data_IF_015495846895
#
_entry.id   IF_015495846895
#
_cell.length_a   1.000
_cell.length_b   1.000
_cell.length_c   1.000
_cell.angle_alpha   90.00
_cell.angle_beta   90.00
_cell.angle_gamma   90.00
#
_symmetry.space_group_name_H-M   'P 1'
#
loop_
_entity.id
_entity.type
_entity.pdbx_description
1 polymer ?
#
# COMPACT_ATOMS: atom_id res chain seq x y z
N UNK A 1 -5.11 7.87 -3.89
CA UNK A 1 -5.80 6.28 -4.20
C UNK A 1 -6.65 6.42 -4.94
N UNK A 2 -7.64 7.43 -5.41
CA UNK A 2 -8.43 7.34 -6.26
C UNK A 2 -8.77 7.34 -7.39
N UNK A 3 -7.11 7.40 -8.36
CA UNK A 3 -7.16 6.20 -9.24
C UNK A 3 -7.01 4.77 -9.40
N UNK A 4 -6.59 4.53 -8.09
CA UNK A 4 -6.38 3.01 -8.01
C UNK A 4 -7.83 2.34 -7.73
N UNK A 5 -9.04 2.78 -6.58
CA UNK A 5 -9.86 2.91 -6.58
C UNK A 5 -11.16 2.92 -8.04
N UNK A 6 -10.91 4.17 -8.35
CA UNK A 6 -11.82 3.98 -9.63
C UNK A 6 -10.77 2.47 -11.15
N UNK A 7 -9.74 2.17 -10.76
CA UNK A 7 -9.54 1.36 -11.73
C UNK A 7 -9.77 0.18 -11.83
N UNK A 8 -9.78 -0.58 -10.18
CA UNK A 8 -10.12 -1.05 -9.24
C UNK A 8 -11.96 -1.49 -9.22
N UNK A 9 -12.54 -0.27 -9.00
CA UNK A 9 -14.47 -0.65 -9.62
C UNK A 9 -14.70 -0.36 -10.62
N UNK A 10 -13.83 0.02 -11.55
CA UNK A 10 -14.44 -0.28 -13.39
C UNK A 10 -14.31 -1.65 -13.95
N UNK A 11 -13.31 -2.91 -12.74
CA UNK A 11 -13.78 -4.33 -13.15
C UNK A 11 -14.28 -5.08 -11.94
N UNK A 12 -15.56 -3.87 -11.09
CA UNK A 12 -16.03 -4.71 -10.17
C UNK A 12 -15.10 -5.16 -9.01
N UNK A 13 -14.33 -4.70 -8.52
CA UNK A 13 -13.42 -4.84 -7.47
C UNK A 13 -14.19 -4.59 -6.08
N UNK A 14 -13.73 -5.04 -5.43
CA UNK A 14 -14.03 -4.57 -3.89
C UNK A 14 -13.12 -3.51 -3.36
N UNK A 15 -13.50 -1.96 -2.90
CA UNK A 15 -12.28 -1.32 -2.57
C UNK A 15 -12.91 -0.63 -1.21
N UNK A 16 -12.48 -1.39 -0.17
CA UNK A 16 -12.22 -0.61 1.23
C UNK A 16 -10.99 1.15 1.56
N UNK A 17 -11.98 1.77 1.66
CA UNK A 17 -10.99 2.64 1.95
C UNK A 17 -10.72 2.91 3.69
N UNK A 18 -9.41 2.97 4.07
CA UNK A 18 -9.46 2.95 5.59
C UNK A 18 -8.71 4.71 6.15
N UNK A 19 -9.60 5.69 6.84
CA UNK A 19 -9.75 6.74 6.23
C UNK A 19 -8.92 7.31 7.40
N UNK A 20 -7.95 8.70 7.43
CA UNK A 20 -7.61 9.41 8.07
C UNK A 20 -8.35 9.93 9.53
N UNK A 21 -9.83 9.94 9.21
CA UNK A 21 -10.29 11.72 9.74
C UNK A 21 -11.33 10.87 10.33
N UNK A 22 -12.21 11.38 10.83
CA UNK A 22 -13.35 11.27 11.76
C UNK A 22 -14.83 11.05 10.63
N UNK A 23 -14.41 10.83 8.98
CA UNK A 23 -15.77 10.79 8.24
C UNK A 23 -16.15 12.00 8.01
N UNK A 24 -15.67 13.14 8.44
CA UNK A 24 -16.74 14.61 8.08
C UNK A 24 -16.27 15.00 6.71
N UNK A 25 -15.27 14.99 6.28
CA UNK A 25 -14.81 15.04 4.40
C UNK A 25 -15.77 13.95 3.76
N UNK A 26 -16.01 13.86 2.91
CA UNK A 26 -16.49 13.01 2.24
C UNK A 26 -15.93 12.00 1.51
N UNK A 27 -14.66 12.07 1.74
CA UNK A 27 -13.30 11.27 0.93
C UNK A 27 -13.48 10.85 -0.10
N UNK A 28 -13.00 9.96 -0.66
CA UNK A 28 -12.62 9.48 -2.44
C UNK A 28 -14.29 8.83 -2.68
N UNK A 29 -14.34 8.96 -3.80
CA UNK A 29 -15.73 9.15 -4.28
C UNK A 29 -15.82 7.32 -4.80
N UNK A 30 -15.20 6.75 -5.65
CA UNK A 30 -14.89 5.37 -6.04
C UNK A 30 -14.47 4.31 -4.67
N UNK A 31 -14.63 4.43 -3.71
CA UNK A 31 -14.72 3.32 -2.50
C UNK A 31 -16.24 2.68 -2.32
N UNK A 32 -15.77 1.27 -2.07
CA UNK A 32 -17.13 0.31 -1.73
C UNK A 32 -17.74 0.37 -0.30
N UNK A 33 -16.68 0.62 0.63
CA UNK A 33 -17.10 0.69 1.84
C UNK A 33 -15.92 1.59 2.29
N UNK A 34 -15.73 2.35 3.69
CA UNK A 34 -14.93 3.23 4.22
C UNK A 34 -15.02 2.82 5.70
N UNK A 35 -13.64 2.64 6.62
CA UNK A 35 -13.48 2.36 7.62
C UNK A 35 -13.26 3.84 8.16
N UNK A 36 -13.77 4.22 8.85
CA UNK A 36 -13.77 5.74 9.40
C UNK A 36 -12.55 5.25 10.92
N UNK A 37 -11.64 5.75 11.23
CA UNK A 37 -10.64 5.91 12.18
C UNK A 37 -10.18 6.88 13.04
N UNK A 38 -10.51 8.23 12.52
CA UNK A 38 -9.74 8.89 13.39
C UNK A 38 -8.08 8.72 13.73
N UNK A 39 -7.62 8.32 13.21
CA UNK A 39 -6.09 7.72 13.56
C UNK A 39 -4.92 8.54 13.43
N UNK A 40 -4.92 9.46 12.27
CA UNK A 40 -4.18 9.95 11.96
C UNK A 40 -3.24 8.99 10.69
N UNK A 41 -1.64 8.84 11.10
CA UNK A 41 -1.34 8.28 10.28
C UNK A 41 -1.36 6.74 10.89
N UNK A 42 -1.49 6.85 12.13
CA UNK A 42 -1.56 5.71 13.04
C UNK A 42 -2.37 4.20 12.14
N UNK A 43 -2.88 4.40 11.38
CA UNK A 43 -4.25 4.01 10.38
C UNK A 43 -3.18 2.90 9.38
N UNK A 44 -2.09 3.68 9.25
CA UNK A 44 -1.20 2.57 8.19
C UNK A 44 -1.03 0.82 8.75
N UNK A 45 -1.63 1.15 10.00
CA UNK A 45 -1.16 -0.68 10.51
C UNK A 45 -2.17 -0.60 10.62
N UNK A 46 -3.47 -0.50 10.24
CA UNK A 46 -4.59 -0.99 9.92
C UNK A 46 -4.54 -1.19 8.49
N UNK A 47 -4.01 -0.84 7.52
CA UNK A 47 -4.18 -1.41 6.04
C UNK A 47 -2.86 -2.46 5.45
N UNK A 48 -1.44 -1.92 6.52
CA UNK A 48 -0.62 -3.12 6.43
C UNK A 48 -1.27 -4.23 7.01
N UNK A 49 -1.72 -4.57 8.39
CA UNK A 49 -2.26 -5.75 8.85
C UNK A 49 -3.79 -6.43 8.51
N UNK A 50 -3.87 -5.78 7.52
CA UNK A 50 -5.21 -6.04 6.53
C UNK A 50 -4.76 -6.63 5.43
N UNK A 51 -3.90 -6.81 5.00
CA UNK A 51 -3.62 -6.77 3.50
C UNK A 51 -2.02 -8.27 3.38
N UNK A 52 -2.77 -9.64 2.21
CA UNK A 52 -2.07 -10.33 1.82
C UNK A 52 -0.51 -10.31 1.12
N UNK A 53 -0.89 -8.53 1.09
CA UNK A 53 0.37 -8.21 0.10
C UNK A 53 0.07 -6.75 -0.01
N UNK A 54 1.17 -5.90 -0.62
CA UNK A 54 1.24 -4.60 -0.26
C UNK A 54 1.86 -4.08 -2.09
N UNK A 55 1.23 -3.42 -2.50
CA UNK A 55 2.17 -2.69 -3.93
C UNK A 55 1.88 -1.32 -3.53
N UNK A 56 3.42 -0.79 -3.52
CA UNK A 56 3.47 0.84 -2.60
C UNK A 56 3.91 1.49 -4.56
N UNK A 57 2.95 2.65 -4.59
CA UNK A 57 3.05 3.32 -5.57
C UNK A 57 3.61 5.00 -5.66
N UNK A 58 4.58 5.52 -5.66
CA UNK A 58 5.18 6.36 -5.34
C UNK A 58 5.87 6.50 -4.26
N UNK A 59 6.59 7.59 -4.35
CA UNK A 59 7.58 7.78 -2.81
C UNK A 59 7.05 8.59 -1.89
N UNK A 60 5.68 8.52 -1.11
CA UNK A 60 5.87 9.80 -0.20
C UNK A 60 6.19 9.07 1.30
N UNK A 61 6.32 9.92 2.26
CA UNK A 61 6.77 9.81 3.34
C UNK A 61 5.60 8.88 4.42
N UNK A 62 4.06 9.06 4.06
CA UNK A 62 2.99 8.03 4.24
C UNK A 62 3.50 6.60 3.54
N UNK A 63 3.51 6.51 2.15
CA UNK A 63 4.15 5.13 1.71
C UNK A 63 5.01 4.13 2.02
N UNK A 64 6.41 5.47 2.53
CA UNK A 64 7.58 4.76 2.94
C UNK A 64 7.29 3.89 4.75
N UNK A 65 6.32 4.54 5.32
CA UNK A 65 6.29 4.48 6.81
C UNK A 65 4.94 2.43 6.39
N UNK A 66 4.32 2.29 5.78
CA UNK A 66 3.38 1.47 4.92
C UNK A 66 4.75 0.12 4.48
N UNK A 67 5.40 0.88 4.03
CA UNK A 67 6.39 -0.34 2.99
C UNK A 67 7.13 -0.79 4.63
N UNK A 68 7.86 0.24 5.18
CA UNK A 68 8.60 -0.73 6.45
C UNK A 68 7.85 -1.62 7.62
N UNK A 69 6.60 -0.98 7.31
CA UNK A 69 5.19 -1.59 8.60
C UNK A 69 5.44 -3.29 8.15
N UNK A 70 5.10 -3.24 6.09
CA UNK A 70 5.28 -4.18 5.77
C UNK A 70 6.32 -5.20 5.44
N UNK A 71 7.06 -4.42 5.61
CA UNK A 71 8.38 -5.29 6.09
C UNK A 71 8.48 -6.13 6.74
N UNK A 72 7.68 -5.30 8.32
CA UNK A 72 7.54 -5.71 9.54
C UNK A 72 7.12 -7.12 9.81
N UNK A 73 5.95 -6.83 9.34
CA UNK A 73 4.99 -8.21 8.82
C UNK A 73 5.41 -9.25 8.61
N UNK A 74 6.08 -8.91 7.15
CA UNK A 74 6.35 -10.12 6.46
C UNK A 74 5.69 -10.58 5.20
N UNK A 75 4.88 -9.13 4.76
CA UNK A 75 3.88 -9.90 3.65
C UNK A 75 5.25 -9.65 2.26
N UNK A 76 4.52 -9.90 1.32
CA UNK A 76 5.28 -9.49 -0.19
C UNK A 76 5.00 -8.36 -0.44
N UNK A 77 6.03 -7.19 -0.98
CA UNK A 77 5.89 -5.79 -1.01
C UNK A 77 6.50 -5.63 -2.41
N UNK A 78 5.64 -4.84 -3.34
CA UNK A 78 6.15 -4.77 -4.53
C UNK A 78 6.53 -3.04 -4.21
N UNK A 79 7.40 -2.61 -4.92
CA UNK A 79 7.70 -1.00 -5.10
C UNK A 79 7.58 -0.58 -7.04
N UNK A 80 6.82 0.24 -7.19
CA UNK A 80 6.60 0.88 -8.32
C UNK A 80 7.05 2.12 -8.53
N UNK A 81 7.80 2.87 -9.07
CA UNK A 81 8.16 3.91 -9.32
C UNK A 81 8.90 4.71 -7.64
N UNK A 82 8.82 3.89 -6.51
CA UNK A 82 9.18 4.57 -5.47
C UNK A 82 10.31 4.79 -4.61
N UNK A 83 10.35 4.43 -3.58
CA UNK A 83 11.67 5.12 -2.36
C UNK A 83 12.55 3.99 -2.79
N UNK A 84 13.99 3.64 -2.99
CA UNK A 84 14.93 2.56 -2.76
C UNK A 84 15.53 3.60 -1.24
N UNK A 85 15.43 2.17 -0.35
CA UNK A 85 16.05 2.61 1.09
C UNK A 85 17.13 1.59 1.38
N UNK A 86 18.45 2.21 1.49
CA UNK A 86 20.11 1.79 1.42
C UNK A 86 19.95 1.63 2.97
N UNK A 87 20.89 0.64 3.06
CA UNK A 87 21.66 0.96 4.77
C UNK A 87 23.26 1.90 4.81
N UNK A 88 23.45 1.65 6.13
CA UNK A 88 24.61 2.59 5.88
C UNK A 88 25.78 2.28 4.81
N UNK A 89 25.88 1.05 4.08
CA UNK A 89 26.92 1.14 3.12
C UNK A 89 26.62 1.30 1.94
N UNK A 90 25.48 1.91 1.76
CA UNK A 90 24.69 2.51 0.67
C UNK A 90 23.97 1.10 -0.57
N UNK A 91 23.92 -0.19 0.07
CA UNK A 91 23.35 -1.23 0.05
C UNK A 91 21.63 -1.24 0.07
N UNK A 92 21.18 -1.81 -1.18
CA UNK A 92 19.69 -1.33 -1.13
C UNK A 92 19.09 -2.63 0.18
N UNK A 93 18.29 -2.35 1.26
CA UNK A 93 17.78 -3.35 2.00
C UNK A 93 17.02 -4.03 1.15
N UNK A 94 17.29 -5.72 1.98
CA UNK A 94 16.24 -6.38 1.20
C UNK A 94 14.98 -6.37 1.68
N UNK A 95 14.01 -6.86 0.67
CA UNK A 95 12.27 -7.01 0.89
C UNK A 95 11.49 -6.62 -0.01
N UNK A 96 11.80 -5.44 0.24
CA UNK A 96 10.60 -4.62 -0.98
C UNK A 96 11.29 -5.04 -2.44
N UNK A 97 10.44 -5.79 -3.24
CA UNK A 97 11.27 -5.88 -4.61
C UNK A 97 10.79 -4.59 -5.48
N UNK A 98 11.72 -3.92 -6.01
CA UNK A 98 11.39 -3.00 -6.79
C UNK A 98 11.11 -3.27 -8.50
N UNK A 99 10.17 -3.09 -9.12
CA UNK A 99 9.41 -3.20 -10.52
C UNK A 99 9.43 -2.12 -11.76
N UNK A 100 9.15 -2.31 -12.63
CA UNK A 100 9.22 -1.34 -13.04
C UNK A 100 7.80 -1.11 -13.69
N UNK A 101 7.02 -1.97 -14.01
CA UNK A 101 5.86 -2.51 -14.71
C UNK A 101 4.33 -2.39 -13.33
N UNK A 102 3.11 -2.23 -13.75
CA UNK A 102 2.06 -2.86 -12.69
C UNK A 102 1.56 -4.21 -12.81
N UNK A 103 2.16 -4.93 -13.81
CA UNK A 103 2.14 -6.36 -14.04
C UNK A 103 3.25 -7.16 -12.95
N UNK A 104 4.48 -6.56 -13.60
CA UNK A 104 5.47 -7.33 -12.04
C UNK A 104 4.93 -7.48 -11.00
N UNK A 105 4.07 -5.92 -10.54
CA UNK A 105 3.95 -5.79 -9.34
C UNK A 105 2.92 -6.68 -8.76
N UNK A 106 1.91 -6.91 -9.75
CA UNK A 106 1.02 -8.07 -9.38
C UNK A 106 1.54 -9.36 -8.77
N UNK A 107 2.69 -9.91 -9.87
CA UNK A 107 3.11 -11.20 -10.14
C UNK A 107 3.92 -10.95 -8.82
N UNK A 108 4.49 -9.93 -8.38
CA UNK A 108 5.09 -10.11 -6.66
C UNK A 108 3.66 -10.30 -6.17
N UNK A 109 3.21 -9.69 -5.97
CA UNK A 109 1.70 -9.55 -4.51
C UNK A 109 0.94 -10.81 -4.98
N UNK A 110 1.10 -11.65 -5.84
CA UNK A 110 0.00 -13.03 -6.34
C UNK A 110 1.40 -14.66 -5.92
N UNK A 111 2.76 -14.38 -5.65
CA UNK A 111 3.25 -15.05 -5.08
C UNK A 111 3.00 -15.32 -3.42
N UNK A 112 2.60 -17.04 -3.61
CA UNK A 112 2.74 -17.47 -1.86
C UNK A 112 3.85 -17.57 -1.72
N UNK A 113 3.68 -17.05 -0.25
CA UNK A 113 4.77 -17.09 0.64
C UNK A 113 5.12 -18.63 1.12
N UNK A 114 6.05 -19.50 0.73
CA UNK A 114 6.67 -20.72 0.65
C UNK A 114 6.58 -21.19 2.08
#
# INVERSE_FOLDING_TARGET
>A
MAAVAAGARSRGGLVIGVRPDDGTDPGEADVSAAVVTNMGQARNAILVWSADAVIAVGGSWGTLSEVALAMRRGVPVAVLGGWQILDPAGAPLPGPRHVDTPEEAVDVALRRPG
#
